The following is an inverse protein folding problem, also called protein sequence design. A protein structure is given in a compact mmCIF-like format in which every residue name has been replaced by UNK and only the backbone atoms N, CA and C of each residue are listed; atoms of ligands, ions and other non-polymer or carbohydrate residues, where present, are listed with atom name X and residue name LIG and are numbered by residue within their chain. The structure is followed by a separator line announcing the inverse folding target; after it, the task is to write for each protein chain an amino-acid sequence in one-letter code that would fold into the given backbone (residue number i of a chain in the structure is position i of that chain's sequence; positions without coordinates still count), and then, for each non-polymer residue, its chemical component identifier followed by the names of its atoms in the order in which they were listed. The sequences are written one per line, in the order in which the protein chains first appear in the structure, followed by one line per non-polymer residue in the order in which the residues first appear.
data_IF_952504541410
#
_entry.id   IF_952504541410
#
_cell.length_a   1.000
_cell.length_b   1.000
_cell.length_c   1.000
_cell.angle_alpha   90.00
_cell.angle_beta   90.00
_cell.angle_gamma   90.00
#
_symmetry.space_group_name_H-M   'P 1'
#
loop_
_entity.id
_entity.type
_entity.pdbx_description
1 polymer ?
#
# COMPACT_ATOMS: atom_id res chain seq x y z
N UNK A 1 -8.36 14.53 9.10
CA UNK A 1 -7.19 14.40 8.81
C UNK A 1 -7.08 13.95 7.62
N UNK A 2 -6.28 14.24 6.34
CA UNK A 2 -6.45 13.68 5.10
C UNK A 2 -5.44 12.82 5.15
N UNK A 3 -5.82 11.34 4.27
CA UNK A 3 -4.27 10.59 4.78
C UNK A 3 -3.53 11.28 3.60
N UNK A 4 -2.13 11.52 3.96
CA UNK A 4 -1.02 11.85 3.01
C UNK A 4 -0.76 10.48 2.35
N UNK A 5 -0.66 11.07 0.72
CA UNK A 5 0.39 10.09 0.00
C UNK A 5 1.11 9.56 0.77
N UNK A 6 2.29 10.45 1.06
CA UNK A 6 3.63 10.63 1.99
C UNK A 6 3.65 9.05 3.18
N UNK A 7 2.57 8.32 3.67
CA UNK A 7 2.17 7.94 4.52
C UNK A 7 2.38 6.38 4.64
N UNK A 8 1.44 6.27 3.24
CA UNK A 8 1.41 5.04 2.60
C UNK A 8 2.81 4.76 1.64
N UNK A 9 3.24 5.50 1.07
CA UNK A 9 4.87 5.08 0.93
C UNK A 9 5.73 4.69 2.00
N UNK A 10 5.72 5.31 2.83
CA UNK A 10 6.74 5.13 4.20
C UNK A 10 6.30 3.83 4.77
N UNK A 11 4.99 3.55 5.05
CA UNK A 11 4.16 2.14 5.44
C UNK A 11 4.74 1.07 4.81
N UNK A 12 4.52 1.44 3.56
CA UNK A 12 4.86 -0.22 2.50
C UNK A 12 6.40 -0.37 2.31
N UNK A 13 7.48 1.17 2.36
CA UNK A 13 8.78 0.83 2.99
C UNK A 13 9.42 0.71 3.98
N UNK A 14 8.77 0.41 5.52
CA UNK A 14 8.79 0.21 6.80
C UNK A 14 8.60 -1.66 6.47
N UNK A 15 7.70 -2.24 5.69
CA UNK A 15 7.50 -2.99 5.86
C UNK A 15 8.16 -3.96 5.07
N UNK A 16 8.53 -3.68 3.76
CA UNK A 16 10.02 -4.04 2.86
C UNK A 16 11.12 -3.99 3.75
N UNK A 17 11.39 -2.89 4.89
CA UNK A 17 12.60 -2.99 5.71
C UNK A 17 12.61 -4.46 6.44
N UNK A 18 11.33 -4.50 6.77
CA UNK A 18 10.96 -5.97 7.78
C UNK A 18 11.44 -7.11 6.99
N UNK A 19 11.09 -7.30 5.87
CA UNK A 19 11.57 -8.27 4.81
C UNK A 19 13.00 -8.62 4.93
N UNK A 20 13.43 -7.22 3.79
CA UNK A 20 14.70 -7.19 3.17
C UNK A 20 15.71 -6.05 3.70
N UNK A 21 15.39 -5.90 4.89
CA UNK A 21 16.24 -5.38 6.08
C UNK A 21 16.74 -3.58 4.97
N UNK A 22 17.70 -3.85 4.79
CA UNK A 22 18.80 -2.16 4.27
C UNK A 22 18.65 -1.95 2.53
N UNK A 23 17.94 -3.45 1.95
CA UNK A 23 17.89 -3.71 0.53
C UNK A 23 16.47 -3.44 0.18
N UNK A 24 15.61 -2.78 1.04
CA UNK A 24 14.54 -2.83 0.78
C UNK A 24 14.19 -1.17 -0.19
N UNK A 25 15.20 -0.42 0.71
CA UNK A 25 14.93 1.29 -0.11
C UNK A 25 15.13 1.30 -1.77
N UNK A 26 16.40 0.32 -1.66
CA UNK A 26 16.90 0.29 -3.51
C UNK A 26 16.39 -0.43 -4.39
N UNK A 27 15.45 -1.44 -3.25
CA UNK A 27 14.46 -2.08 -4.22
C UNK A 27 13.56 -1.58 -4.39
N UNK A 28 12.37 -0.50 -3.56
CA UNK A 28 11.25 0.31 -3.87
C UNK A 28 12.02 1.14 -4.65
N UNK A 29 12.82 1.91 -4.71
CA UNK A 29 13.55 2.91 -6.01
C UNK A 29 13.30 2.29 -7.53
N UNK A 30 13.84 1.31 -7.31
CA UNK A 30 14.02 0.53 -8.64
C UNK A 30 12.33 0.40 -9.27
N UNK A 31 11.43 0.02 -8.52
CA UNK A 31 10.03 -0.23 -8.67
C UNK A 31 9.54 1.30 -9.37
N UNK A 32 9.74 1.88 -8.50
CA UNK A 32 9.39 3.45 -8.69
C UNK A 32 10.00 3.12 -10.10
N UNK A 33 10.69 3.47 -10.54
CA UNK A 33 11.40 3.62 -11.72
C UNK A 33 10.56 2.80 -13.17
N UNK A 34 10.95 1.27 -12.19
CA UNK A 34 10.13 0.53 -13.60
C UNK A 34 8.47 1.00 -13.75
N UNK A 35 7.92 2.03 -12.87
CA UNK A 35 6.80 2.66 -13.26
C UNK A 35 6.86 4.16 -13.60
N UNK A 36 7.55 4.47 -13.96
CA UNK A 36 7.95 6.28 -14.13
C UNK A 36 7.51 6.93 -13.30
N UNK A 37 7.49 6.84 -12.10
CA UNK A 37 7.47 7.63 -11.01
C UNK A 37 9.14 8.46 -10.53
N UNK A 38 9.49 9.76 -11.57
CA UNK A 38 10.46 10.55 -10.96
C UNK A 38 10.50 10.63 -9.31
N UNK A 39 9.21 11.06 -8.45
CA UNK A 39 9.46 11.72 -7.47
C UNK A 39 8.81 10.81 -6.88
N UNK A 40 8.87 10.34 -5.67
CA UNK A 40 8.46 9.30 -4.34
C UNK A 40 7.23 10.72 -3.49
N UNK A 41 8.01 12.12 -3.49
CA UNK A 41 6.83 12.87 -3.00
C UNK A 41 5.57 12.76 -3.27
N UNK A 42 5.57 12.56 -4.82
CA UNK A 42 4.71 13.35 -5.74
C UNK A 42 3.82 12.24 -6.37
N UNK A 43 3.90 11.12 -5.30
CA UNK A 43 2.82 9.51 -6.02
C UNK A 43 1.67 9.71 -5.40
N UNK A 44 1.17 10.23 -7.16
CA UNK A 44 -0.39 9.71 -6.92
C UNK A 44 -0.83 9.00 -6.85
N UNK A 45 -2.19 8.58 -6.63
CA UNK A 45 -2.68 7.40 -6.32
C UNK A 45 -2.45 6.19 -6.97
N UNK A 46 -2.87 5.95 -8.52
CA UNK A 46 -2.31 4.80 -9.31
C UNK A 46 -0.69 3.94 -9.04
N UNK A 47 0.31 4.97 -8.29
CA UNK A 47 1.63 4.81 -8.61
C UNK A 47 1.78 3.98 -7.59
N UNK A 48 1.45 3.75 -6.26
CA UNK A 48 1.38 2.44 -5.24
C UNK A 48 0.74 1.86 -5.40
N UNK A 49 -0.24 1.44 -6.17
CA UNK A 49 -1.02 0.57 -7.01
C UNK A 49 -0.08 -0.45 -7.44
N UNK A 50 0.25 0.52 -8.81
CA UNK A 50 1.28 -0.60 -9.60
C UNK A 50 2.54 -0.98 -8.78
N UNK A 51 3.40 -0.26 -8.44
CA UNK A 51 4.35 -0.66 -7.45
C UNK A 51 4.11 -1.89 -6.17
N UNK A 52 2.91 -2.22 -5.84
CA UNK A 52 2.62 -3.54 -5.12
C UNK A 52 2.27 -4.54 -6.40
N UNK A 53 1.56 -4.16 -6.95
CA UNK A 53 1.71 -5.01 -8.11
C UNK A 53 2.65 -5.80 -8.69
N UNK A 54 3.76 -4.82 -9.24
CA UNK A 54 5.19 -5.24 -9.70
C UNK A 54 5.39 -6.07 -8.74
N UNK A 55 5.57 -5.93 -7.21
CA UNK A 55 6.48 -6.64 -6.62
C UNK A 55 5.64 -8.18 -6.17
N UNK A 56 4.15 -8.00 -6.30
CA UNK A 56 3.67 -8.81 -5.70
C UNK A 56 3.86 -10.11 -7.23
N UNK A 57 4.55 -9.78 -8.62
CA UNK A 57 4.58 -10.83 -9.53
C UNK A 57 5.85 -10.92 -9.28
N UNK A 58 7.37 -10.05 -9.21
CA UNK A 58 8.38 -10.03 -9.76
C UNK A 58 9.46 -10.55 -8.15
N UNK A 59 8.92 -9.83 -6.96
CA UNK A 59 9.93 -10.13 -5.77
C UNK A 59 9.06 -11.26 -4.65
N UNK A 60 8.02 -10.56 -4.23
CA UNK A 60 7.11 -11.40 -3.02
C UNK A 60 7.41 -13.18 -3.36
N UNK A 61 6.70 -13.65 -4.69
CA UNK A 61 6.63 -14.32 -4.45
C UNK A 61 8.07 -15.33 -4.17
N UNK A 62 9.19 -15.30 -4.92
CA UNK A 62 9.92 -15.49 -4.11
C UNK A 62 10.98 -15.54 -2.81
N UNK A 63 10.24 -14.85 -2.11
CA UNK A 63 10.43 -14.39 -0.89
C UNK A 63 9.64 -15.06 0.05
N UNK A 64 8.38 -15.00 0.05
CA UNK A 64 6.89 -15.71 0.12
C UNK A 64 5.99 -16.77 0.09
N UNK A 65 6.40 -17.09 -0.76
CA UNK A 65 5.78 -17.86 -1.95
C UNK A 65 4.41 -17.26 -2.75
N UNK A 66 3.96 -17.78 -3.18
CA UNK A 66 2.53 -17.38 -4.32
C UNK A 66 1.60 -16.84 -3.22
N UNK A 67 1.36 -17.82 -2.47
CA UNK A 67 -0.02 -17.07 -1.31
C UNK A 67 0.35 -16.74 -0.34
N UNK A 68 1.84 -16.31 0.08
CA UNK A 68 2.56 -15.61 0.96
C UNK A 68 2.23 -14.12 0.20
N UNK A 69 2.60 -13.77 -1.02
CA UNK A 69 2.70 -12.60 -2.57
C UNK A 69 1.37 -12.35 -2.07
N UNK A 70 0.15 -12.94 -2.76
CA UNK A 70 -1.09 -12.10 -2.46
C UNK A 70 -1.60 -12.11 -1.38
N UNK A 71 -1.83 -12.58 -0.48
CA UNK A 71 -1.78 -11.80 1.24
C UNK A 71 -1.22 -10.76 1.62
N UNK A 72 0.04 -10.52 1.85
CA UNK A 72 0.97 -9.06 1.45
C UNK A 72 0.35 -7.74 0.54
N UNK A 73 0.36 -8.44 -0.97
CA UNK A 73 0.27 -7.42 -2.04
C UNK A 73 -1.59 -6.74 -1.39
N UNK A 74 -2.45 -7.72 -0.82
CA UNK A 74 -3.67 -7.63 -0.75
C UNK A 74 -3.89 -6.47 0.53
N UNK A 75 -2.90 -6.41 1.77
CA UNK A 75 -2.40 -5.58 2.82
C UNK A 75 -2.36 -4.43 2.59
N UNK A 76 -0.92 -4.11 1.50
CA UNK A 76 -0.51 -3.11 1.09
C UNK A 76 -1.27 -2.07 0.23
N UNK A 77 -2.30 -2.94 -0.74
CA UNK A 77 -3.54 -2.44 -1.50
C UNK A 77 -4.29 -1.60 -0.56
N UNK A 78 -4.73 -2.24 0.39
CA UNK A 78 -5.91 -1.72 1.60
C UNK A 78 -5.52 -0.41 1.74
N UNK A 79 -3.73 -0.36 2.49
CA UNK A 79 -3.17 1.06 2.74
C UNK A 79 -4.00 1.96 1.76
N UNK A 80 -3.63 1.57 0.73
CA UNK A 80 -3.54 2.65 -0.59
C UNK A 80 -4.97 3.23 -0.65
N UNK A 81 -5.79 2.29 -0.28
CA UNK A 81 -7.26 2.34 -0.85
C UNK A 81 -8.13 3.19 1.24
N UNK A 82 -8.04 2.75 1.94
CA UNK A 82 -7.91 3.56 3.02
C UNK A 82 -7.25 4.76 3.41
N UNK A 83 -6.01 5.13 1.84
CA UNK A 83 -5.73 6.47 2.48
C UNK A 83 -6.23 7.21 0.86
N UNK A 84 -7.82 7.29 1.17
CA UNK A 84 -8.34 8.38 0.40
C UNK A 84 -10.13 8.08 0.36
N UNK A 85 -10.50 7.77 1.67
CA UNK A 85 -11.73 7.80 1.53
C UNK A 85 -12.01 7.60 3.17
N UNK A 86 -12.73 7.98 4.50
CA UNK A 86 -13.09 7.35 5.31
C UNK A 86 -14.12 6.31 5.26
N UNK A 87 -14.58 5.26 5.89
CA UNK A 87 -15.15 4.46 5.22
C UNK A 87 -16.53 5.39 6.19
N UNK A 88 -17.15 6.31 5.31
CA UNK A 88 -18.55 6.96 5.88
C UNK A 88 -19.18 5.12 6.40
N UNK A 89 -19.53 5.15 7.61
CA UNK A 89 -20.24 4.34 7.75
C UNK A 89 -22.03 4.92 7.74
N UNK A 90 -22.27 4.57 6.47
CA UNK A 90 -23.36 4.92 5.58
C UNK A 90 -23.93 3.78 6.23
N UNK A 91 -25.06 3.61 7.14
CA UNK A 91 -25.90 2.63 7.66
C UNK A 91 -26.19 1.85 8.79
N UNK A 92 -26.31 2.37 9.45
CA UNK A 92 -26.40 1.46 10.70
C UNK A 92 -27.34 2.77 12.05
N UNK A 93 -27.10 4.08 11.94
CA UNK A 93 -27.76 4.54 13.26
C UNK A 93 -29.67 3.51 12.82
N UNK A 94 -29.59 2.58 13.79
CA UNK A 94 -30.61 2.46 14.28
C UNK A 94 -31.48 3.43 15.50
N UNK A 95 -32.80 3.79 14.91
CA UNK A 95 -33.66 4.77 14.71
C UNK A 95 -33.44 4.92 16.75
N UNK A 96 -33.35 6.03 17.22
CA UNK A 96 -33.67 5.96 18.84
C UNK A 96 -35.23 5.74 19.13
N UNK A 97 -35.42 4.70 19.65
CA UNK A 97 -37.24 4.50 20.43
C UNK A 97 -36.98 4.91 21.81
N UNK A 98 -37.70 6.45 21.58
CA UNK A 98 -37.99 6.79 22.94
C UNK A 98 -39.77 7.58 22.59
N UNK A 99 -39.91 8.00 23.91
CA UNK A 99 -40.62 7.01 24.87
C UNK A 99 -41.83 6.41 24.84
#
# INVERSE_FOLDING_TARGET
MSPDPEHVYDRVLAEMKAVWGEMAAAMLRKRLRDVEVADPAHLSRPAPVRVVHLLREKTLPAVLGPEGAELKARLWLSWVEDGGGAPTLAGAAASPASP
#
